data_IF_461783185079
#
_entry.id   IF_461783185079
#
_cell.length_a   1.000
_cell.length_b   1.000
_cell.length_c   1.000
_cell.angle_alpha   90.00
_cell.angle_beta   90.00
_cell.angle_gamma   90.00
#
_symmetry.space_group_name_H-M   'P 1'
#
loop_
_entity.id
_entity.type
_entity.pdbx_description
1 polymer ?
#
# COMPACT_ATOMS: atom_id res chain seq x y z
N UNK A 1 -6.12 0.18 -6.43
CA UNK A 1 -7.23 1.13 -6.27
C UNK A 1 -8.43 0.33 -7.18
N UNK A 2 -9.30 0.67 -6.47
CA UNK A 2 -10.90 0.66 -6.99
C UNK A 2 -11.02 1.62 -7.94
N UNK A 3 -10.53 2.26 -9.17
CA UNK A 3 -10.89 2.97 -10.00
C UNK A 3 -10.96 2.94 -11.39
N UNK A 4 -10.81 4.06 -12.23
CA UNK A 4 -10.77 3.89 -13.64
C UNK A 4 -9.67 3.58 -13.80
N UNK A 5 -8.77 4.20 -13.40
CA UNK A 5 -6.96 4.46 -13.99
C UNK A 5 -6.43 2.47 -13.19
N UNK A 6 -7.11 1.82 -12.39
CA UNK A 6 -6.57 0.54 -12.16
C UNK A 6 -7.67 -0.37 -12.96
N UNK A 7 -8.70 -0.26 -13.30
CA UNK A 7 -9.67 -1.27 -13.86
C UNK A 7 -10.17 -0.58 -15.14
N UNK A 8 -9.92 -1.00 -16.32
CA UNK A 8 -10.49 -0.58 -17.64
C UNK A 8 -11.80 -0.63 -17.49
N UNK A 9 -11.96 0.30 -18.21
CA UNK A 9 -13.77 0.75 -18.96
C UNK A 9 -14.59 -0.91 -19.43
N UNK A 10 -14.17 -1.18 -19.89
CA UNK A 10 -14.64 -2.57 -20.71
C UNK A 10 -14.81 -4.07 -19.55
N UNK A 11 -14.02 -4.08 -18.66
CA UNK A 11 -13.90 -4.97 -17.81
C UNK A 11 -14.72 -4.55 -16.54
N UNK A 12 -15.00 -3.16 -15.85
CA UNK A 12 -15.38 -3.17 -14.91
C UNK A 12 -17.06 -3.27 -14.74
N UNK A 13 -17.70 -3.47 -13.46
CA UNK A 13 -19.38 -3.51 -13.45
C UNK A 13 -19.90 -2.48 -13.50
N UNK A 14 -21.63 -2.72 -14.75
CA UNK A 14 -21.94 -1.63 -15.38
C UNK A 14 -22.78 -0.96 -14.30
N UNK A 15 -22.92 -1.71 -13.51
CA UNK A 15 -24.00 -1.53 -11.98
C UNK A 15 -22.80 -0.68 -11.07
N UNK A 16 -21.70 -0.59 -11.46
CA UNK A 16 -20.40 -0.30 -10.10
C UNK A 16 -20.13 -0.84 -8.60
N UNK A 17 -20.86 -2.02 -8.66
CA UNK A 17 -20.68 -2.93 -7.87
C UNK A 17 -19.76 -3.83 -7.61
N UNK A 18 -18.37 -3.09 -6.97
CA UNK A 18 -17.07 -3.97 -6.84
C UNK A 18 -17.55 -4.97 -5.56
N UNK A 19 -18.65 -5.25 -4.65
CA UNK A 19 -18.77 -6.02 -3.12
C UNK A 19 -18.88 -7.10 -3.84
N UNK A 20 -18.31 -7.66 -2.82
CA UNK A 20 -18.56 -9.37 -2.53
C UNK A 20 -19.12 -9.88 -1.47
N UNK A 21 -19.30 -11.07 -1.11
CA UNK A 21 -20.23 -11.35 0.23
C UNK A 21 -18.98 -12.09 0.71
N UNK A 22 -18.62 -11.70 1.79
CA UNK A 22 -17.36 -12.55 2.62
C UNK A 22 -17.61 -13.90 3.01
N UNK A 23 -19.09 -14.18 3.38
CA UNK A 23 -20.30 -15.36 4.03
C UNK A 23 -20.02 -16.25 2.75
N UNK A 24 -20.51 -15.37 1.46
CA UNK A 24 -20.51 -16.67 -0.07
C UNK A 24 -19.07 -16.86 -0.10
N UNK A 25 -18.07 -15.91 -0.33
CA UNK A 25 -16.25 -16.67 -0.09
C UNK A 25 -16.16 -17.46 0.33
N UNK A 26 -16.76 -17.26 2.12
CA UNK A 26 -16.19 -18.78 3.42
C UNK A 26 -17.14 -19.75 2.82
N UNK A 27 -18.19 -19.75 2.27
CA UNK A 27 -19.01 -21.17 2.00
C UNK A 27 -18.01 -21.72 0.74
N UNK A 28 -17.49 -21.19 0.06
CA UNK A 28 -16.55 -21.83 -1.59
C UNK A 28 -15.48 -21.99 -1.34
N UNK A 29 -14.79 -21.30 -0.42
CA UNK A 29 -13.28 -21.70 0.50
C UNK A 29 -13.09 -22.60 1.09
N UNK A 30 -11.86 -23.52 0.82
CA UNK A 30 -11.75 -24.49 1.78
C UNK A 30 -11.70 -24.15 3.05
N UNK A 31 -12.42 -25.17 4.35
CA UNK A 31 -12.48 -24.46 5.44
C UNK A 31 -11.04 -24.27 6.05
N UNK A 32 -10.23 -23.17 6.75
CA UNK A 32 -9.21 -23.12 7.12
C UNK A 32 -8.14 -21.67 6.26
N UNK A 33 -8.81 -21.55 5.04
CA UNK A 33 -8.49 -20.76 3.92
C UNK A 33 -8.69 -19.55 4.66
N UNK A 34 -9.45 -19.01 5.32
CA UNK A 34 -9.76 -17.68 5.96
C UNK A 34 -9.73 -17.32 7.47
N UNK A 35 -8.41 -17.01 7.56
CA UNK A 35 -8.40 -16.15 9.10
C UNK A 35 -9.51 -15.57 9.61
N UNK A 36 -10.02 -16.10 10.69
CA UNK A 36 -11.04 -15.32 11.31
C UNK A 36 -10.73 -14.84 12.57
N UNK A 37 -9.20 -14.68 12.83
CA UNK A 37 -8.51 -14.41 14.06
C UNK A 37 -8.27 -12.94 14.37
N UNK A 38 -8.45 -12.50 13.25
CA UNK A 38 -7.63 -11.20 12.90
C UNK A 38 -8.46 -10.15 12.37
N UNK A 39 -8.96 -9.23 13.03
CA UNK A 39 -9.54 -7.81 12.76
C UNK A 39 -8.67 -6.99 10.98
N UNK A 40 -9.71 -6.86 10.04
CA UNK A 40 -9.48 -6.62 9.16
C UNK A 40 -9.18 -4.33 9.55
N UNK A 41 -8.46 -4.17 8.62
CA UNK A 41 -7.88 -2.41 8.92
C UNK A 41 -8.75 -1.52 8.84
N UNK A 42 -9.52 -2.05 7.14
CA UNK A 42 -10.51 -1.23 6.98
C UNK A 42 -12.26 -2.26 6.78
N UNK A 43 -13.00 -1.95 7.63
CA UNK A 43 -14.35 -2.79 8.13
C UNK A 43 -15.23 -3.02 6.47
N UNK A 44 -14.64 -2.01 5.29
CA UNK A 44 -15.86 -1.62 3.93
C UNK A 44 -14.21 -1.73 3.66
N UNK A 45 -14.81 -2.75 1.99
CA UNK A 45 -14.02 -2.56 1.14
C UNK A 45 -14.06 -1.32 0.44
N UNK A 46 -12.83 -0.82 -0.52
CA UNK A 46 -12.77 0.21 -1.59
C UNK A 46 -14.02 1.08 -2.58
N UNK A 47 -14.62 1.91 -2.06
CA UNK A 47 -15.97 2.30 -2.51
C UNK A 47 -15.23 2.58 -4.38
N UNK A 48 -15.91 1.90 -5.59
CA UNK A 48 -15.70 2.05 -6.99
C UNK A 48 -15.71 4.23 -7.19
N UNK A 49 -14.61 4.10 -8.03
CA UNK A 49 -14.16 5.17 -8.25
C UNK A 49 -13.09 6.06 -7.08
N UNK A 50 -12.75 5.28 -6.40
CA UNK A 50 -11.55 5.92 -5.11
C UNK A 50 -10.68 7.06 -5.94
N UNK A 51 -10.15 7.96 -5.49
CA UNK A 51 -9.56 8.88 -5.98
C UNK A 51 -8.19 7.79 -5.61
N UNK A 52 -7.56 8.39 -7.34
CA UNK A 52 -5.55 7.93 -7.11
C UNK A 52 -5.23 8.43 -5.67
N UNK A 53 -5.30 9.43 -5.68
CA UNK A 53 -4.59 9.70 -3.78
C UNK A 53 -5.07 9.17 -2.54
N UNK A 54 -6.47 8.93 -3.07
CA UNK A 54 -6.99 8.35 -1.55
C UNK A 54 -6.28 6.77 -1.59
N UNK A 55 -6.30 6.36 -2.64
CA UNK A 55 -6.23 4.61 -3.14
C UNK A 55 -4.67 4.74 -2.32
N UNK A 56 -3.93 5.43 -2.74
CA UNK A 56 -2.55 5.76 -2.46
C UNK A 56 -2.51 5.79 -0.75
N UNK A 57 -3.05 6.77 -0.08
CA UNK A 57 -2.83 6.83 1.59
C UNK A 57 -3.66 5.64 1.82
N UNK A 58 -5.34 5.30 1.55
CA UNK A 58 -5.03 4.08 2.35
C UNK A 58 -4.04 3.20 2.18
N UNK A 59 -3.60 2.47 0.68
CA UNK A 59 -2.55 1.69 0.75
C UNK A 59 -1.31 1.47 1.84
N UNK A 60 -1.20 3.17 2.44
CA UNK A 60 -0.05 3.49 2.89
C UNK A 60 -0.33 3.46 4.35
N UNK A 61 -1.50 3.64 4.45
CA UNK A 61 -2.20 3.54 6.09
C UNK A 61 -2.67 2.23 6.28
N UNK A 62 -2.75 0.93 5.42
CA UNK A 62 -2.52 0.06 5.84
C UNK A 62 -1.07 -0.72 6.01
N UNK A 63 -0.41 -0.39 5.89
CA UNK A 63 1.27 -0.84 5.42
C UNK A 63 1.73 -0.24 7.10
N UNK A 64 0.81 0.89 7.55
CA UNK A 64 1.36 1.21 8.47
C UNK A 64 0.74 1.05 10.28
N UNK A 65 -0.60 0.90 10.07
CA UNK A 65 -0.95 0.10 10.73
C UNK A 65 -0.58 -1.72 11.17
N UNK A 66 -0.61 -2.31 10.19
CA UNK A 66 -0.35 -3.71 10.26
C UNK A 66 0.88 -3.93 10.83
N UNK A 67 1.73 -2.79 10.44
CA UNK A 67 3.20 -3.06 10.88
C UNK A 67 3.00 -2.21 12.76
N UNK A 68 2.37 -1.05 12.87
CA UNK A 68 1.98 -0.86 14.27
C UNK A 68 1.33 -1.94 15.30
N UNK A 69 0.81 -2.83 14.41
CA UNK A 69 -0.07 -4.02 14.89
C UNK A 69 0.58 -5.57 16.06
N UNK A 70 1.83 -5.19 14.74
CA UNK A 70 2.76 -6.22 15.27
C UNK A 70 4.07 -5.60 14.94
N UNK A 71 4.26 -5.18 16.22
CA UNK A 71 5.62 -4.10 16.07
C UNK A 71 7.06 -5.51 16.49
N UNK A 72 6.77 -6.48 16.83
CA UNK A 72 7.75 -7.57 17.11
C UNK A 72 8.01 -8.52 16.10
N UNK A 73 7.00 -8.15 15.06
CA UNK A 73 7.15 -9.57 13.50
C UNK A 73 7.54 -9.20 12.78
N UNK A 74 8.03 -9.68 11.79
CA UNK A 74 8.37 -9.29 10.27
C UNK A 74 7.14 -10.04 9.23
N UNK A 75 6.76 -8.73 8.53
CA UNK A 75 5.18 -8.79 7.81
C UNK A 75 5.34 -9.39 6.41
N UNK A 76 5.14 -9.93 6.20
CA UNK A 76 4.93 -10.10 4.56
C UNK A 76 3.61 -9.71 4.12
N UNK A 77 3.46 -8.58 3.13
CA UNK A 77 2.35 -7.63 2.17
C UNK A 77 2.33 -7.77 1.48
N UNK A 78 1.15 -8.75 0.49
CA UNK A 78 1.01 -9.40 -0.80
C UNK A 78 0.24 -8.04 -1.72
N UNK A 79 0.39 -7.71 -2.05
CA UNK A 79 -0.56 -6.40 -2.98
C UNK A 79 -0.27 -6.12 -4.20
N UNK A 80 -0.93 -5.26 -5.18
CA UNK A 80 -1.10 -4.96 -6.57
C UNK A 80 0.15 -4.18 -6.50
N UNK A 81 0.76 -3.88 -7.72
CA UNK A 81 2.09 -2.61 -7.58
C UNK A 81 1.81 -1.12 -7.26
N UNK A 82 0.55 -1.51 -7.24
CA UNK A 82 0.06 0.42 -6.74
C UNK A 82 0.64 0.35 -5.18
N UNK A 83 0.20 -0.39 -4.14
CA UNK A 83 0.41 -0.36 -3.25
C UNK A 83 1.76 -0.87 -2.62
N UNK A 84 2.53 -1.23 -3.45
CA UNK A 84 3.76 -1.27 -3.44
C UNK A 84 4.37 -0.11 -3.41
N UNK A 85 4.31 0.82 -4.62
CA UNK A 85 4.55 2.16 -4.96
C UNK A 85 4.09 3.06 -3.76
N UNK A 86 2.99 2.99 -3.33
CA UNK A 86 2.40 3.72 -2.06
C UNK A 86 3.32 3.76 -1.14
N UNK A 87 4.11 2.46 -0.56
CA UNK A 87 4.08 2.11 0.43
C UNK A 87 5.86 2.90 0.22
N UNK A 88 6.67 2.36 -0.99
CA UNK A 88 7.97 2.86 -1.32
C UNK A 88 8.55 4.61 -1.37
N UNK A 89 6.69 5.24 -1.52
CA UNK A 89 6.84 6.68 -1.98
C UNK A 89 6.09 7.73 -0.35
N UNK A 90 5.56 7.10 0.06
CA UNK A 90 5.45 7.45 1.53
C UNK A 90 6.89 7.13 2.56
N UNK A 91 7.18 6.39 2.20
CA UNK A 91 8.23 6.34 3.13
C UNK A 91 9.82 6.91 2.85
N UNK A 92 9.78 7.19 1.06
CA UNK A 92 10.97 8.40 0.90
C UNK A 92 10.24 9.27 -0.62
N UNK A 93 9.67 10.50 0.59
CA UNK A 93 9.37 11.16 0.41
C UNK A 93 9.86 11.94 -1.23
N UNK A 94 11.18 11.76 -0.93
CA UNK A 94 12.21 12.90 -2.06
C UNK A 94 12.10 12.09 -3.79
N UNK A 95 11.64 10.84 -3.71
CA UNK A 95 10.99 9.95 -4.64
C UNK A 95 9.65 9.89 -4.86
N UNK A 96 9.89 10.06 -6.32
CA UNK A 96 8.56 9.11 -7.14
C UNK A 96 8.74 7.96 -7.43
N UNK A 97 7.73 7.14 -7.37
CA UNK A 97 7.83 5.74 -7.69
C UNK A 97 7.00 5.85 -9.40
N UNK A 98 7.72 5.26 -10.55
CA UNK A 98 6.69 5.25 -11.54
C UNK A 98 6.35 4.41 -12.39
N UNK A 99 7.05 2.79 -12.03
CA UNK A 99 6.94 1.44 -12.39
C UNK A 99 7.45 0.84 -11.15
N UNK A 100 6.50 -0.33 -11.45
CA UNK A 100 6.72 -1.31 -10.22
C UNK A 100 6.81 -2.72 -11.14
N UNK A 101 7.67 -3.14 -11.18
CA UNK A 101 7.70 -4.75 -12.54
C UNK A 101 6.67 -5.98 -11.77
N UNK A 102 6.14 -6.71 -12.41
CA UNK A 102 5.76 -8.05 -11.84
C UNK A 102 7.01 -8.47 -11.05
N UNK A 103 6.34 -9.08 -9.33
CA UNK A 103 7.28 -9.93 -8.47
C UNK A 103 8.04 -8.75 -7.75
N UNK A 104 8.12 -7.30 -7.92
CA UNK A 104 8.47 -6.32 -7.68
C UNK A 104 8.37 -6.61 -5.83
N UNK A 105 9.35 -5.89 -5.17
CA UNK A 105 9.19 -6.25 -3.96
C UNK A 105 9.42 -4.95 -3.59
N UNK A 106 9.55 -4.73 -1.85
CA UNK A 106 10.48 -3.66 -0.85
C UNK A 106 10.14 -4.20 0.56
N UNK A 107 11.85 -3.63 0.71
CA UNK A 107 12.00 -3.97 2.01
C UNK A 107 11.99 -3.09 2.96
N UNK A 108 10.80 -2.69 3.78
CA UNK A 108 10.90 -1.77 4.54
C UNK A 108 10.92 -1.65 6.42
N UNK A 109 11.81 -1.13 7.07
CA UNK A 109 12.35 -0.70 8.25
C UNK A 109 12.06 0.25 9.04
N UNK A 110 11.24 -0.26 9.90
CA UNK A 110 11.33 0.90 11.44
C UNK A 110 12.44 1.34 11.95
N UNK A 111 12.61 2.26 11.68
CA UNK A 111 14.12 2.73 13.23
C UNK A 111 13.98 2.63 14.53
N UNK A 112 14.44 1.63 15.00
CA UNK A 112 14.40 1.34 16.49
C UNK A 112 14.55 2.92 17.38
N UNK A 113 14.29 3.89 17.39
CA UNK A 113 15.03 5.03 17.63
C UNK A 113 13.36 5.61 18.52
N UNK A 114 13.77 5.18 19.51
CA UNK A 114 12.37 5.81 20.85
C UNK A 114 10.97 5.16 20.96
N UNK A 115 10.74 4.49 21.48
CA UNK A 115 9.42 3.97 21.82
C UNK A 115 8.45 5.21 22.19
N UNK A 116 8.03 6.12 21.61
CA UNK A 116 7.39 7.38 22.16
C UNK A 116 6.74 8.61 21.32
N UNK A 117 7.34 8.48 19.63
CA UNK A 117 6.66 9.33 18.97
C UNK A 117 6.24 8.76 17.65
N UNK A 118 5.73 9.40 17.11
CA UNK A 118 4.65 9.17 15.29
C UNK A 118 5.67 8.49 14.56
N UNK A 119 5.63 7.41 14.35
CA UNK A 119 7.00 6.84 14.05
C UNK A 119 6.96 6.55 12.11
N UNK A 120 7.94 7.40 11.80
CA UNK A 120 8.24 7.53 9.87
C UNK A 120 8.80 5.87 9.68
N UNK A 121 8.95 5.17 8.55
CA UNK A 121 9.57 4.33 8.25
C UNK A 121 10.48 4.75 7.44
N UNK A 122 11.28 3.90 7.54
CA UNK A 122 12.64 3.96 6.23
C UNK A 122 13.18 3.02 5.25
N UNK A 123 12.95 2.78 4.07
CA UNK A 123 13.59 1.97 3.35
C UNK A 123 14.89 1.59 3.40
N UNK A 124 14.64 0.05 4.02
CA UNK A 124 15.53 -0.73 4.62
C UNK A 124 17.06 -0.42 2.94
N UNK A 125 17.66 0.45 3.68
CA UNK A 125 19.12 0.54 3.00
C UNK A 125 18.84 1.01 1.51
N UNK A 126 18.56 2.20 0.98
CA UNK A 126 18.53 2.62 -0.35
C UNK A 126 19.84 2.90 -0.87
N UNK A 127 20.00 2.12 -2.13
CA UNK A 127 18.98 0.87 -2.38
C UNK A 127 18.65 -0.51 -2.75
N UNK A 128 19.19 -1.05 -1.55
CA UNK A 128 19.55 -2.74 -1.39
C UNK A 128 18.24 -2.79 -1.14
N UNK A 129 17.15 -2.16 -0.27
CA UNK A 129 16.08 -2.70 -0.22
C UNK A 129 15.22 -2.82 -1.42
N UNK A 130 15.12 -2.26 -2.71
CA UNK A 130 14.18 -2.40 -3.71
C UNK A 130 14.79 -3.09 -4.73
N UNK A 131 13.51 -3.84 -5.29
CA UNK A 131 13.65 -4.56 -6.63
C UNK A 131 13.06 -4.58 -7.70
N UNK A 132 12.81 -4.20 -8.28
CA UNK A 132 11.77 -4.23 -9.68
C UNK A 132 11.11 -2.90 -9.63
N UNK A 133 11.84 -1.71 -8.92
CA UNK A 133 11.14 -0.06 -8.54
C UNK A 133 12.00 0.43 -9.22
N UNK A 134 10.86 1.46 -10.17
CA UNK A 134 11.79 2.56 -11.19
C UNK A 134 11.61 3.66 -10.13
N UNK A 135 12.91 4.74 -9.83
CA UNK A 135 12.82 5.21 -8.87
C UNK A 135 13.14 6.88 -9.53
N UNK A 136 12.51 8.20 -9.86
CA UNK A 136 12.98 9.53 -9.45
C UNK A 136 13.00 10.18 -8.74
N UNK A 137 14.28 11.08 -8.80
CA UNK A 137 13.89 12.01 -7.51
C UNK A 137 13.13 13.06 -7.79
N UNK A 138 12.15 13.52 -6.87
CA UNK A 138 10.64 14.88 -6.59
C UNK A 138 11.72 16.10 -7.01
N UNK A 139 11.00 16.61 -8.13
CA UNK A 139 11.79 17.92 -8.60
C UNK A 139 11.93 19.08 -7.18
N UNK A 140 13.05 19.43 -7.17
CA UNK A 140 12.34 20.57 -5.98
C UNK A 140 11.72 21.84 -6.72
N UNK A 141 11.23 22.23 -5.89
CA UNK A 141 10.52 23.28 -6.51
C UNK A 141 11.10 24.72 -6.39
N UNK A 142 11.81 25.39 -7.30
CA UNK A 142 11.98 26.54 -7.78
C UNK A 142 11.97 27.59 -6.94
N UNK A 143 10.83 27.59 -6.49
CA UNK A 143 10.37 28.82 -5.91
C UNK A 143 10.82 28.48 -4.11
N UNK A 144 11.22 27.72 -3.99
CA UNK A 144 11.51 27.49 -2.46
C UNK A 144 13.32 27.55 -2.36
N UNK A 145 14.18 28.70 -3.38
CA UNK A 145 15.52 29.25 -2.45
C UNK A 145 15.05 30.77 -2.44
N UNK A 146 15.47 31.05 -1.44
CA UNK A 146 15.44 32.43 -1.00
C UNK A 146 14.07 33.01 0.01
N UNK A 147 13.77 33.26 0.89
CA UNK A 147 15.25 33.70 2.16
C UNK A 147 14.07 33.02 3.49
#
# INVERSE_FOLDING_TARGET
>A
MMNSLAIRDPVAPKDGIFTFSISECEAVLTAGTIDKTVEMVYKEVPRWQETADGGRARYLEVVKTLADKHPSENLLLVTPGEGVGSAVSGCLPDFMVFEVDYCAHSVLRRPMMALGENQSFTVLGSPKGLSGIALAKVPEDPGQSSI
#
